data_IF_949325892000
#
_entry.id   IF_949325892000
#
_cell.length_a   1.000
_cell.length_b   1.000
_cell.length_c   1.000
_cell.angle_alpha   90.00
_cell.angle_beta   90.00
_cell.angle_gamma   90.00
#
_symmetry.space_group_name_H-M   'P 1'
#
loop_
_entity.id
_entity.type
_entity.pdbx_description
1 polymer ?
#
# COMPACT_ATOMS: atom_id res chain seq x y z
N UNK A 1 8.71 12.27 3.50
CA UNK A 1 7.55 13.14 3.99
C UNK A 1 7.37 12.18 5.35
N UNK A 2 6.94 12.76 6.56
CA UNK A 2 6.43 12.10 7.67
C UNK A 2 5.04 11.29 7.04
N UNK A 3 4.88 10.13 7.04
CA UNK A 3 3.63 9.58 6.63
C UNK A 3 2.85 10.04 8.44
N UNK A 4 2.03 9.97 8.63
CA UNK A 4 1.06 10.86 9.81
C UNK A 4 -0.68 9.17 9.56
N UNK A 5 -0.88 8.95 8.46
CA UNK A 5 -2.06 8.20 8.39
C UNK A 5 -1.95 7.02 7.47
N UNK A 6 -2.72 5.70 7.72
CA UNK A 6 -2.54 5.23 6.90
C UNK A 6 -3.52 5.30 5.47
N UNK A 7 -3.85 6.33 5.16
CA UNK A 7 -4.70 6.88 3.91
C UNK A 7 -3.41 7.46 2.84
N UNK A 8 -2.61 8.23 3.76
CA UNK A 8 -1.44 8.70 3.20
C UNK A 8 -0.20 7.52 2.25
N UNK A 9 -0.09 6.63 3.72
CA UNK A 9 0.32 5.46 3.17
C UNK A 9 -0.01 4.91 1.77
N UNK A 10 -1.47 4.55 1.53
CA UNK A 10 -1.75 3.98 0.70
C UNK A 10 -1.95 5.15 -0.12
N UNK A 11 -2.08 6.11 -0.16
CA UNK A 11 -1.59 7.06 -1.61
C UNK A 11 -0.21 7.61 -1.78
N UNK A 12 0.51 7.29 -1.04
CA UNK A 12 2.11 6.86 -1.48
C UNK A 12 2.28 5.87 -2.22
N UNK A 13 1.83 4.92 -2.09
CA UNK A 13 2.07 3.25 -1.89
C UNK A 13 1.17 3.72 -3.67
N UNK A 14 0.18 4.15 -4.02
CA UNK A 14 -0.43 3.90 -4.88
C UNK A 14 0.08 4.95 -5.84
N UNK A 15 0.55 6.14 -5.56
CA UNK A 15 1.84 7.02 -6.46
C UNK A 15 3.20 6.21 -6.89
N UNK A 16 3.93 5.43 -5.89
CA UNK A 16 4.86 4.57 -6.38
C UNK A 16 4.29 3.49 -7.59
N UNK A 17 3.73 3.12 -7.14
CA UNK A 17 3.13 1.62 -8.06
C UNK A 17 3.08 2.26 -9.44
N UNK A 18 2.32 3.32 -9.47
CA UNK A 18 2.13 4.13 -10.81
C UNK A 18 3.25 4.98 -11.42
N UNK A 19 4.41 5.04 -10.51
CA UNK A 19 6.03 6.02 -11.24
C UNK A 19 6.55 4.37 -11.46
N UNK A 20 6.34 3.25 -10.52
CA UNK A 20 7.17 2.19 -11.25
C UNK A 20 6.76 1.45 -12.22
N UNK A 21 5.70 2.14 -13.27
CA UNK A 21 5.75 1.96 -14.78
C UNK A 21 5.32 -0.21 -14.69
N UNK A 22 5.02 -0.77 -14.22
CA UNK A 22 5.38 -2.17 -13.32
C UNK A 22 3.91 -2.30 -14.53
N UNK A 23 3.18 -3.23 -14.96
CA UNK A 23 2.37 -3.83 -15.38
C UNK A 23 1.44 -4.37 -13.92
N UNK A 24 0.00 -4.15 -13.62
CA UNK A 24 -0.62 -4.33 -12.84
C UNK A 24 -0.80 -6.15 -12.38
N UNK A 25 -1.01 -6.89 -13.56
CA UNK A 25 -0.57 -8.30 -13.02
C UNK A 25 0.87 -8.93 -13.17
N UNK A 26 2.07 -8.36 -13.49
CA UNK A 26 3.43 -8.22 -12.99
C UNK A 26 3.16 -8.13 -11.82
N UNK A 27 2.99 -6.89 -10.98
CA UNK A 27 3.11 -6.31 -9.67
C UNK A 27 2.05 -7.69 -9.09
N UNK A 28 1.25 -7.75 -9.29
CA UNK A 28 0.34 -8.79 -8.42
C UNK A 28 1.33 -9.92 -8.03
N UNK A 29 1.87 -10.67 -9.20
CA UNK A 29 2.78 -11.47 -9.13
C UNK A 29 4.44 -11.53 -8.31
N UNK A 30 4.83 -10.28 -8.03
CA UNK A 30 5.76 -9.79 -7.10
C UNK A 30 5.00 -9.79 -5.90
N UNK A 31 3.98 -8.79 -5.45
CA UNK A 31 3.41 -8.63 -4.49
C UNK A 31 2.63 -9.81 -3.90
N UNK A 32 2.41 -10.64 -4.66
CA UNK A 32 1.03 -11.59 -4.06
C UNK A 32 0.10 -11.08 -3.52
N UNK A 33 -0.43 -9.97 -4.12
CA UNK A 33 -1.75 -9.34 -3.88
C UNK A 33 -1.99 -9.44 -5.53
N UNK A 34 -3.43 -9.46 -5.50
CA UNK A 34 -3.99 -9.53 -6.44
C UNK A 34 -4.73 -8.91 -7.27
N UNK A 35 -4.87 -8.89 -8.61
CA UNK A 35 -4.66 -7.52 -9.22
C UNK A 35 -5.61 -6.76 -8.72
N UNK A 36 -7.33 -7.16 -8.97
CA UNK A 36 -7.97 -6.09 -8.20
C UNK A 36 -8.18 -5.75 -7.33
N UNK A 37 -7.65 -6.43 -6.31
CA UNK A 37 -6.93 -5.78 -4.81
C UNK A 37 -6.10 -4.73 -4.78
N UNK A 38 -5.01 -4.40 -6.11
CA UNK A 38 -4.06 -3.21 -6.09
C UNK A 38 -5.09 -1.82 -6.82
N UNK A 39 -6.49 -2.63 -7.21
CA UNK A 39 -6.68 -1.23 -8.00
C UNK A 39 -7.91 -0.57 -6.90
N UNK A 40 -7.99 -1.30 -5.70
CA UNK A 40 -8.42 -0.32 -4.43
C UNK A 40 -7.48 0.37 -3.72
N UNK A 41 -6.19 0.94 -4.22
CA UNK A 41 -5.44 1.54 -3.68
C UNK A 41 -5.79 2.54 -4.60
N UNK A 42 -6.27 2.95 -5.76
CA UNK A 42 -6.64 3.97 -6.25
C UNK A 42 -7.83 4.33 -6.55
N UNK A 43 -8.79 3.89 -5.49
CA UNK A 43 -9.49 4.89 -5.52
C UNK A 43 -10.19 4.97 -4.20
N UNK A 44 -11.74 5.29 -3.47
CA UNK A 44 -11.59 5.89 -1.85
C UNK A 44 -12.39 4.50 -1.36
N UNK A 45 -12.03 3.38 -2.19
CA UNK A 45 -12.18 1.65 -1.64
C UNK A 45 -11.43 1.05 -0.73
N UNK A 46 -9.81 2.36 -0.64
CA UNK A 46 -8.52 1.31 -0.20
C UNK A 46 -8.82 1.03 1.33
N UNK A 47 -10.09 1.48 1.96
CA UNK A 47 -10.07 1.37 3.27
C UNK A 47 -10.17 -0.95 3.48
N UNK A 48 -10.78 -0.77 2.30
CA UNK A 48 -10.58 -2.33 2.09
C UNK A 48 -9.65 -3.22 2.11
N UNK A 49 -8.59 -2.81 1.65
CA UNK A 49 -7.10 -3.25 1.72
C UNK A 49 -6.86 -4.14 3.63
N UNK A 50 -6.23 -5.13 3.73
CA UNK A 50 -6.03 -5.74 4.79
C UNK A 50 -4.42 -5.23 4.72
N UNK A 51 -4.15 -4.91 6.05
CA UNK A 51 -2.71 -4.50 6.51
C UNK A 51 -1.42 -5.24 6.49
N UNK A 52 -2.40 -7.18 6.05
CA UNK A 52 -0.79 -7.94 5.42
C UNK A 52 -1.01 -7.30 3.93
N UNK A 53 -1.77 -6.90 2.68
CA UNK A 53 -1.29 -6.56 1.48
C UNK A 53 -0.89 -5.19 1.24
N UNK A 54 -1.29 -3.88 2.58
CA UNK A 54 -0.61 -2.93 2.99
C UNK A 54 0.75 -3.32 2.40
N UNK A 55 1.19 -4.34 3.51
CA UNK A 55 2.47 -4.77 3.78
C UNK A 55 3.29 -5.12 2.90
N UNK A 56 2.29 -6.42 2.15
CA UNK A 56 2.91 -7.08 0.35
C UNK A 56 3.31 -5.93 -0.34
N UNK A 57 2.69 -4.97 -0.40
CA UNK A 57 2.32 -4.02 -1.55
C UNK A 57 3.44 -3.23 -1.45
N UNK A 58 4.38 -2.61 -0.50
CA UNK A 58 5.06 -1.83 0.16
C UNK A 58 6.79 -2.18 0.39
N UNK A 59 6.60 -3.70 0.92
CA UNK A 59 7.68 -4.77 0.12
C UNK A 59 8.10 -4.94 -0.80
N UNK A 60 7.63 -5.06 -2.17
CA UNK A 60 7.24 -5.14 -3.44
C UNK A 60 7.83 -3.49 -3.82
N UNK A 61 7.18 -2.71 -3.46
CA UNK A 61 7.63 -1.35 -3.95
C UNK A 61 8.86 -1.01 -2.76
N UNK A 62 9.26 -1.56 -2.35
CA UNK A 62 10.62 -1.58 -1.78
C UNK A 62 10.88 -0.09 -0.59
N UNK A 63 9.43 0.68 -0.45
CA UNK A 63 9.06 1.37 0.21
C UNK A 63 9.04 1.14 1.44
N UNK A 64 9.60 2.30 2.80
CA UNK A 64 10.02 1.68 4.04
C UNK A 64 8.64 2.64 4.56
N UNK A 65 7.56 1.97 5.71
CA UNK A 65 6.66 2.87 6.07
C UNK A 65 6.16 1.98 7.76
N UNK A 66 7.57 1.64 8.11
CA UNK A 66 7.87 1.10 9.36
C UNK A 66 6.82 2.02 10.78
N UNK A 67 7.49 3.41 10.26
CA UNK A 67 7.27 4.72 11.42
C UNK A 67 5.90 4.91 10.85
N UNK A 68 5.35 4.76 9.90
CA UNK A 68 3.45 4.73 9.29
C UNK A 68 2.61 3.90 10.42
N UNK A 69 3.21 2.94 10.42
CA UNK A 69 2.64 1.42 10.89
C UNK A 69 2.64 1.75 12.58
N UNK A 70 3.16 1.98 12.82
CA UNK A 70 4.00 2.24 14.22
C UNK A 70 2.78 3.07 14.68
N UNK A 71 2.32 4.61 14.07
CA UNK A 71 1.59 5.92 14.17
C UNK A 71 -0.01 5.02 14.10
N UNK A 72 -0.31 4.26 13.45
CA UNK A 72 -1.46 3.90 13.10
C UNK A 72 -1.78 2.64 14.09
N UNK A 73 -1.02 1.82 14.76
CA UNK A 73 -1.22 0.86 15.46
C UNK A 73 -1.16 1.15 17.23
N UNK A 74 -0.57 2.55 17.26
CA UNK A 74 -0.99 3.43 18.50
C UNK A 74 -2.46 4.05 18.64
N UNK A 75 -3.39 4.47 17.74
CA UNK A 75 -4.18 4.99 17.72
C UNK A 75 -5.66 4.02 17.94
N UNK A 76 -5.36 2.53 17.27
CA UNK A 76 -6.32 1.25 17.55
C UNK A 76 -6.38 0.64 19.20
N UNK A 77 -5.67 1.71 19.83
CA UNK A 77 -5.44 1.13 21.44
C UNK A 77 -6.62 2.16 22.59
#
# INVERSE_FOLDING_TARGET
>A
MAIETLAELVKMLADELQRSGTEPREFAEISGVEEDRLELMQTEAWGDLTLVEITAISEALKVDFSQALFIAGSRAG
#
